data_IF_345339491716
#
_entry.id   IF_345339491716
#
_cell.length_a   1.000
_cell.length_b   1.000
_cell.length_c   1.000
_cell.angle_alpha   90.00
_cell.angle_beta   90.00
_cell.angle_gamma   90.00
#
_symmetry.space_group_name_H-M   'P 1'
#
loop_
_entity.id
_entity.type
_entity.pdbx_description
1 polymer ?
#
# COMPACT_ATOMS: atom_id res chain seq x y z
N UNK A 1 4.76 -17.00 19.90
CA UNK A 1 5.24 -17.33 18.58
C UNK A 1 6.58 -18.90 18.78
N UNK A 2 6.09 -19.80 18.28
CA UNK A 2 7.00 -20.62 18.41
C UNK A 2 8.09 -20.20 17.26
N UNK A 3 9.98 -20.46 18.48
CA UNK A 3 10.72 -19.98 17.72
C UNK A 3 11.67 -21.21 16.69
N UNK A 4 11.06 -20.57 15.37
CA UNK A 4 11.46 -20.89 13.85
C UNK A 4 13.49 -21.35 14.63
N UNK A 5 13.60 -23.06 14.15
CA UNK A 5 15.01 -23.39 14.02
C UNK A 5 16.19 -22.50 13.01
N UNK A 6 16.90 -22.12 12.99
CA UNK A 6 18.01 -22.02 12.06
C UNK A 6 17.50 -22.49 10.55
N UNK A 7 17.38 -23.78 10.34
CA UNK A 7 16.83 -24.09 8.98
C UNK A 7 15.56 -23.20 8.79
N UNK A 8 14.64 -23.70 9.13
CA UNK A 8 13.30 -23.01 9.03
C UNK A 8 13.32 -21.54 8.87
N UNK A 9 14.14 -21.12 9.70
CA UNK A 9 14.10 -19.56 9.54
C UNK A 9 15.24 -18.67 7.86
N UNK A 10 15.91 -19.97 7.46
CA UNK A 10 16.47 -20.12 6.49
C UNK A 10 15.35 -20.18 5.04
N UNK A 11 14.89 -21.28 5.17
CA UNK A 11 13.76 -21.60 4.28
C UNK A 11 12.31 -20.60 4.32
N UNK A 12 12.14 -20.19 5.04
CA UNK A 12 11.26 -18.76 5.15
C UNK A 12 12.15 -18.02 4.43
N UNK A 13 13.38 -17.15 4.70
CA UNK A 13 13.75 -16.26 4.15
C UNK A 13 13.66 -16.28 2.45
N UNK A 14 14.03 -17.59 2.39
CA UNK A 14 14.60 -18.10 0.70
C UNK A 14 12.76 -18.14 0.20
N UNK A 15 11.99 -18.63 0.59
CA UNK A 15 10.30 -18.29 0.34
C UNK A 15 9.83 -16.85 0.13
N UNK A 16 10.09 -16.22 1.12
CA UNK A 16 9.55 -14.51 0.77
C UNK A 16 10.73 -13.85 -0.36
N UNK A 17 12.02 -14.09 -0.55
CA UNK A 17 13.07 -14.02 -1.59
C UNK A 17 12.02 -14.35 -3.25
N UNK A 18 11.55 -15.62 -2.74
CA UNK A 18 11.04 -16.15 -4.26
C UNK A 18 9.28 -15.38 -4.47
N UNK A 19 8.71 -14.96 -3.54
CA UNK A 19 7.67 -14.11 -3.45
C UNK A 19 7.78 -12.53 -4.22
N UNK A 20 9.21 -12.12 -3.50
CA UNK A 20 9.42 -11.21 -4.39
C UNK A 20 9.67 -10.89 -5.71
N UNK A 21 10.09 -12.12 -6.39
CA UNK A 21 10.52 -12.17 -7.71
C UNK A 21 9.13 -13.07 -8.19
N UNK A 22 8.34 -13.32 -7.92
CA UNK A 22 7.11 -13.59 -8.32
C UNK A 22 6.23 -12.25 -8.31
N UNK A 23 6.24 -11.30 -7.54
CA UNK A 23 5.40 -10.31 -7.07
C UNK A 23 5.77 -9.27 -8.59
N UNK A 24 6.98 -9.14 -8.70
CA UNK A 24 7.74 -8.15 -9.78
C UNK A 24 7.41 -9.07 -10.93
N UNK A 25 6.50 -8.28 -11.53
CA UNK A 25 5.44 -8.33 -12.56
C UNK A 25 5.97 -7.26 -14.01
N UNK A 26 6.92 -6.14 -13.87
CA UNK A 26 7.39 -5.27 -14.60
C UNK A 26 8.68 -6.37 -15.40
N UNK A 27 8.84 -5.81 -16.67
CA UNK A 27 9.56 -6.73 -17.57
C UNK A 27 10.89 -6.43 -16.63
N UNK A 28 11.37 -7.18 -16.62
CA UNK A 28 12.91 -8.29 -15.94
C UNK A 28 14.01 -8.79 -17.40
N UNK A 29 15.21 -7.93 -17.44
CA UNK A 29 16.33 -8.84 -17.92
C UNK A 29 17.00 -9.78 -17.25
N UNK A 30 17.76 -10.62 -17.53
CA UNK A 30 18.67 -12.05 -16.71
C UNK A 30 19.57 -11.02 -15.93
N UNK A 31 20.12 -10.04 -16.32
CA UNK A 31 20.72 -8.91 -15.51
C UNK A 31 20.26 -8.11 -14.43
N UNK A 32 18.60 -8.01 -14.07
CA UNK A 32 18.13 -7.67 -13.62
C UNK A 32 18.07 -8.48 -12.10
N UNK A 33 17.85 -9.38 -12.60
CA UNK A 33 17.30 -10.42 -11.89
C UNK A 33 18.61 -10.85 -11.54
N UNK A 34 19.96 -10.89 -11.62
CA UNK A 34 21.25 -10.81 -11.17
C UNK A 34 21.64 -9.67 -9.85
N UNK A 35 21.12 -8.90 -10.20
CA UNK A 35 21.68 -7.26 -9.40
C UNK A 35 20.67 -7.30 -8.40
N UNK A 36 19.37 -7.89 -8.44
CA UNK A 36 18.57 -8.24 -7.64
C UNK A 36 19.15 -9.55 -6.23
N UNK A 37 19.52 -10.48 -6.80
CA UNK A 37 20.05 -11.82 -6.31
C UNK A 37 21.45 -10.99 -5.28
N UNK A 38 22.29 -10.06 -5.50
CA UNK A 38 23.25 -9.61 -5.00
C UNK A 38 22.54 -8.92 -4.02
N UNK A 39 21.83 -7.89 -4.27
CA UNK A 39 21.46 -7.22 -3.47
C UNK A 39 20.64 -7.63 -1.75
N UNK A 40 19.95 -8.58 -2.48
CA UNK A 40 19.59 -9.52 -1.38
C UNK A 40 20.34 -10.30 -0.42
N UNK A 41 21.33 -10.85 -1.03
CA UNK A 41 22.69 -11.50 -0.87
C UNK A 41 23.69 -10.58 0.18
N UNK A 42 23.76 -9.49 -0.10
CA UNK A 42 23.88 -8.04 0.53
C UNK A 42 23.35 -7.82 1.72
N UNK A 43 22.20 -7.52 1.39
CA UNK A 43 21.32 -7.64 2.99
C UNK A 43 21.39 -8.45 3.73
N UNK A 44 21.14 -9.69 3.50
CA UNK A 44 21.07 -10.90 4.19
C UNK A 44 22.49 -10.99 5.47
N UNK A 45 23.70 -11.11 4.63
CA UNK A 45 24.99 -10.76 5.30
C UNK A 45 24.80 -9.58 6.07
N UNK A 46 24.68 -8.73 5.98
CA UNK A 46 24.44 -6.89 6.40
C UNK A 46 23.78 -7.06 8.22
N UNK A 47 22.48 -8.22 7.35
CA UNK A 47 21.29 -8.40 9.18
C UNK A 47 21.64 -9.33 9.28
N UNK A 48 22.74 -10.48 9.30
CA UNK A 48 22.65 -11.85 9.78
C UNK A 48 22.31 -12.21 11.12
N UNK A 49 23.28 -11.08 11.99
CA UNK A 49 22.97 -11.20 13.27
C UNK A 49 22.05 -10.19 14.32
N UNK A 50 21.40 -9.62 13.57
CA UNK A 50 20.19 -8.69 13.76
C UNK A 50 18.66 -9.39 13.57
N UNK A 51 18.05 -8.82 14.66
CA UNK A 51 16.62 -9.27 14.77
C UNK A 51 15.93 -8.55 15.02
N UNK A 52 14.36 -8.32 14.88
CA UNK A 52 13.37 -7.57 15.05
C UNK A 52 13.12 -7.15 16.16
N UNK A 53 12.13 -6.41 16.55
CA UNK A 53 11.39 -6.85 18.44
C UNK A 53 10.42 -7.80 18.42
N UNK A 54 9.90 -8.06 17.38
CA UNK A 54 9.21 -8.81 16.76
C UNK A 54 9.53 -10.59 17.08
N UNK A 55 11.01 -10.44 17.11
CA UNK A 55 11.99 -11.75 17.37
C UNK A 55 12.21 -12.25 15.80
N UNK A 56 11.96 -11.89 15.02
CA UNK A 56 12.36 -12.71 13.43
C UNK A 56 13.80 -11.79 12.99
N UNK A 57 14.22 -12.52 11.98
CA UNK A 57 15.06 -11.80 11.57
C UNK A 57 14.79 -10.89 10.46
N UNK A 58 16.07 -10.28 11.17
CA UNK A 58 15.58 -8.15 10.59
C UNK A 58 15.37 -8.31 8.70
N UNK A 59 16.34 -9.10 8.03
CA UNK A 59 16.44 -9.18 6.76
C UNK A 59 14.91 -9.58 6.04
N UNK A 60 14.25 -10.02 6.92
CA UNK A 60 12.23 -10.18 6.36
C UNK A 60 11.76 -8.74 6.35
N UNK A 61 12.17 -7.75 7.03
CA UNK A 61 11.76 -6.30 6.73
C UNK A 61 12.15 -6.05 5.25
N UNK A 62 13.46 -5.81 5.28
CA UNK A 62 13.88 -5.58 3.64
C UNK A 62 12.92 -5.88 2.34
N UNK A 63 12.87 -7.43 2.36
CA UNK A 63 12.31 -8.38 1.44
C UNK A 63 10.94 -7.79 2.04
N UNK A 64 9.91 -7.66 2.51
CA UNK A 64 8.82 -7.25 2.69
C UNK A 64 8.91 -5.62 1.94
N UNK A 65 9.37 -4.95 2.30
CA UNK A 65 9.10 -3.65 1.58
C UNK A 65 9.82 -3.70 -0.22
N UNK A 66 10.64 -4.19 -0.19
CA UNK A 66 11.26 -4.89 -1.90
C UNK A 66 9.53 -5.32 -2.33
N UNK A 67 9.28 -6.08 -1.62
CA UNK A 67 8.04 -6.39 -2.49
C UNK A 67 6.48 -5.52 -2.48
N UNK A 68 6.36 -5.01 -1.23
CA UNK A 68 5.90 -3.78 -1.84
C UNK A 68 6.00 -2.80 -3.02
N UNK A 69 7.54 -2.47 -2.87
CA UNK A 69 7.86 -1.46 -4.08
C UNK A 69 7.55 -2.52 -5.64
N UNK A 70 8.00 -3.46 -5.71
CA UNK A 70 7.86 -4.64 -6.70
C UNK A 70 6.51 -4.79 -7.14
N UNK A 71 5.81 -5.18 -6.30
CA UNK A 71 4.07 -5.93 -6.73
C UNK A 71 3.18 -4.50 -6.56
N UNK A 72 2.94 -3.75 -5.56
CA UNK A 72 1.74 -2.94 -5.10
C UNK A 72 2.24 -1.56 -5.76
N UNK A 73 3.16 -1.38 -5.88
CA UNK A 73 3.53 0.02 -6.58
C UNK A 73 4.25 -0.47 -8.28
N UNK A 74 4.42 -1.58 -8.25
CA UNK A 74 4.90 -1.79 -9.87
C UNK A 74 6.44 -1.12 -10.27
N UNK A 75 7.45 -0.98 -9.10
CA UNK A 75 8.22 -0.10 -9.35
C UNK A 75 9.83 -1.41 -10.08
N UNK A 76 10.98 -0.69 -10.74
CA UNK A 76 11.38 -1.45 -11.34
C UNK A 76 12.70 -2.14 -10.23
N UNK A 77 13.95 -2.23 -11.25
CA UNK A 77 15.10 -2.88 -10.64
C UNK A 77 15.92 -2.27 -9.69
N UNK A 78 15.83 -0.52 -9.53
CA UNK A 78 16.22 0.72 -9.07
C UNK A 78 16.02 0.39 -7.73
N UNK A 79 14.37 0.85 -7.91
CA UNK A 79 13.90 0.80 -6.77
C UNK A 79 13.57 -0.57 -5.84
N UNK A 80 14.25 -1.73 -6.15
CA UNK A 80 13.88 -3.14 -5.47
C UNK A 80 14.99 -3.13 -4.72
N UNK A 81 16.15 -2.45 -5.32
CA UNK A 81 17.61 -2.97 -4.78
C UNK A 81 17.57 -1.93 -3.89
N UNK A 82 17.38 -0.60 -3.86
CA UNK A 82 17.22 -0.04 -3.02
C UNK A 82 16.43 -0.30 -1.57
N UNK A 83 14.92 -0.48 -2.11
CA UNK A 83 14.44 -1.39 -0.69
C UNK A 83 15.06 -2.55 -0.22
N UNK A 84 15.62 -3.16 -0.72
CA UNK A 84 16.80 -4.25 0.04
C UNK A 84 17.48 -3.78 0.97
N UNK A 85 18.27 -2.51 0.44
CA UNK A 85 19.27 -2.09 1.50
C UNK A 85 19.06 -0.94 1.80
N UNK A 86 18.49 -0.60 1.85
CA UNK A 86 17.88 1.25 3.03
C UNK A 86 18.11 1.05 3.81
N UNK A 87 18.17 0.21 4.79
CA UNK A 87 18.47 0.13 6.67
C UNK A 87 20.01 -0.17 5.72
N UNK A 88 20.61 -0.76 5.38
CA UNK A 88 22.01 -1.70 5.07
C UNK A 88 23.24 -0.42 5.71
N UNK A 89 22.54 0.70 5.19
CA UNK A 89 24.11 1.54 5.15
C UNK A 89 24.13 2.48 6.83
N UNK A 90 22.42 2.54 7.09
CA UNK A 90 22.48 3.05 8.90
C UNK A 90 22.97 2.15 9.50
N UNK A 91 22.55 0.62 9.75
CA UNK A 91 22.38 -0.28 10.46
C UNK A 91 23.41 -1.28 10.36
N UNK A 92 24.46 -0.68 9.88
CA UNK A 92 25.49 -1.88 9.16
C UNK A 92 26.83 -1.40 8.78
N UNK A 93 27.88 -2.30 8.87
CA UNK A 93 29.10 -1.55 8.13
C UNK A 93 29.22 -1.44 6.75
N UNK A 94 27.99 -1.42 6.24
CA UNK A 94 27.73 -1.50 4.22
C UNK A 94 27.64 0.20 4.26
N UNK A 95 29.02 0.80 3.43
CA UNK A 95 29.06 2.21 3.01
C UNK A 95 28.37 2.46 2.18
N UNK A 96 27.94 3.47 1.52
CA UNK A 96 27.45 4.49 0.22
C UNK A 96 28.55 3.69 -0.86
N UNK A 97 29.46 4.06 -0.64
CA UNK A 97 30.83 3.89 -1.40
C UNK A 97 30.59 2.08 -2.02
N UNK A 98 29.68 1.52 -1.11
CA UNK A 98 30.36 -0.53 -1.49
C UNK A 98 28.92 -0.54 -2.41
N UNK A 99 27.74 0.51 -2.04
CA UNK A 99 26.81 0.23 -2.55
C UNK A 99 26.78 1.00 -4.27
N UNK A 100 27.48 1.85 -4.49
CA UNK A 100 27.95 2.59 -5.25
C UNK A 100 28.63 2.00 -6.68
N UNK A 101 29.79 1.36 -5.63
CA UNK A 101 30.49 0.15 -6.43
C UNK A 101 29.86 -1.11 -6.87
N UNK A 102 28.88 -1.71 -6.32
CA UNK A 102 28.59 -3.14 -6.88
C UNK A 102 26.85 -1.93 -7.55
N UNK A 103 26.15 -1.55 -7.31
CA UNK A 103 24.84 -1.43 -7.97
C UNK A 103 24.48 -0.41 -8.88
N UNK A 104 25.73 0.99 -8.86
CA UNK A 104 25.96 2.13 -9.31
C UNK A 104 25.48 3.60 -8.45
N UNK A 105 26.08 4.87 -9.50
CA UNK A 105 25.53 5.98 -8.29
C UNK A 105 24.03 6.11 -8.19
N UNK A 106 22.80 6.00 -9.07
CA UNK A 106 21.54 6.21 -9.03
C UNK A 106 21.28 5.07 -7.56
N UNK A 107 21.80 4.34 -7.10
CA UNK A 107 21.13 3.51 -6.23
C UNK A 107 21.65 3.75 -5.09
N UNK A 108 22.49 4.46 -4.74
CA UNK A 108 23.49 4.79 -4.08
C UNK A 108 23.16 6.51 -3.36
N UNK A 109 22.44 7.31 -4.54
CA UNK A 109 21.68 8.74 -4.31
C UNK A 109 20.24 8.30 -3.78
N UNK A 110 19.76 6.97 -3.94
CA UNK A 110 18.48 6.92 -3.27
C UNK A 110 18.47 6.71 -2.28
N UNK A 111 19.96 5.50 -1.66
CA UNK A 111 19.67 5.29 -0.23
C UNK A 111 20.12 6.22 0.65
N UNK A 112 21.40 7.44 0.36
CA UNK A 112 21.71 8.71 0.65
C UNK A 112 20.12 9.42 0.61
N UNK A 113 19.49 9.83 -0.33
CA UNK A 113 18.37 10.20 0.01
C UNK A 113 16.92 9.92 1.11
N UNK A 114 17.23 8.15 1.51
CA UNK A 114 16.32 7.61 2.18
C UNK A 114 17.08 8.44 4.06
N UNK A 115 18.01 8.23 4.06
CA UNK A 115 19.02 8.12 5.52
C UNK A 115 18.72 9.50 5.95
N UNK A 116 18.96 9.92 4.77
CA UNK A 116 19.11 12.08 5.24
C UNK A 116 16.91 12.33 5.80
N UNK A 117 16.63 11.41 5.25
CA UNK A 117 14.84 11.61 5.37
C UNK A 117 14.54 11.21 7.54
N UNK A 118 15.29 10.14 7.60
CA UNK A 118 15.11 9.40 8.75
C UNK A 118 15.67 10.03 9.71
N UNK A 119 17.07 10.76 9.49
CA UNK A 119 17.44 11.80 10.55
C UNK A 119 16.81 13.23 10.76
N UNK A 120 16.31 13.65 10.04
CA UNK A 120 14.85 14.59 9.92
C UNK A 120 13.81 14.40 10.64
N UNK A 121 13.58 13.11 10.52
CA UNK A 121 11.87 13.05 11.08
C UNK A 121 12.41 12.54 12.44
N UNK A 122 13.26 11.91 13.46
CA UNK A 122 13.59 11.81 14.31
C UNK A 122 13.68 13.30 15.09
N UNK A 123 14.22 13.94 15.17
CA UNK A 123 14.50 15.36 15.24
C UNK A 123 13.22 16.39 15.64
N UNK A 124 11.98 16.02 14.88
CA UNK A 124 11.05 17.48 14.58
C UNK A 124 9.70 16.58 15.10
N UNK A 125 9.87 16.45 16.63
CA UNK A 125 8.02 15.87 17.15
C UNK A 125 6.54 17.00 16.97
N UNK A 126 7.08 18.30 16.59
CA UNK A 126 6.15 19.07 16.56
C UNK A 126 5.78 20.19 15.59
N UNK A 127 6.58 19.79 14.56
CA UNK A 127 6.28 20.38 13.14
C UNK A 127 6.27 19.96 12.10
N UNK A 128 4.48 19.34 11.96
CA UNK A 128 4.59 18.38 10.83
C UNK A 128 4.45 19.22 9.28
N UNK A 129 4.23 20.25 9.10
CA UNK A 129 4.63 21.02 7.68
C UNK A 129 5.91 21.14 7.53
N UNK A 130 6.69 21.24 8.70
CA UNK A 130 8.34 21.14 8.14
C UNK A 130 8.81 19.92 7.41
N UNK A 131 8.08 18.97 8.29
CA UNK A 131 8.45 17.61 7.42
C UNK A 131 7.92 17.10 6.16
N UNK A 132 6.92 18.22 5.79
CA UNK A 132 6.06 17.31 4.77
C UNK A 132 6.61 18.81 3.56
N UNK A 133 7.10 19.80 4.05
CA UNK A 133 8.27 21.15 2.90
C UNK A 133 9.21 19.73 2.65
N UNK A 134 9.95 19.27 3.69
CA UNK A 134 11.21 18.77 3.23
C UNK A 134 11.29 17.65 3.07
N UNK A 135 10.16 16.69 2.76
CA UNK A 135 9.80 15.39 1.92
C UNK A 135 9.71 15.95 0.87
N UNK A 136 9.10 17.27 0.26
CA UNK A 136 8.99 18.02 -0.93
C UNK A 136 9.99 18.17 -1.61
N UNK A 137 11.13 18.99 -0.51
CA UNK A 137 12.66 19.24 -0.98
C UNK A 137 13.06 18.12 -1.62
N UNK A 138 13.03 16.51 -0.98
CA UNK A 138 13.62 15.65 -1.02
C UNK A 138 13.29 14.75 -2.19
N UNK A 139 11.98 15.35 -3.12
CA UNK A 139 11.33 15.11 -4.01
C UNK A 139 12.27 15.62 -5.41
N UNK A 140 13.18 16.63 -5.00
CA UNK A 140 13.66 17.53 -6.30
C UNK A 140 14.54 16.76 -6.91
N UNK A 141 15.42 15.60 -6.43
CA UNK A 141 16.31 14.63 -7.26
C UNK A 141 15.80 13.57 -7.86
N UNK A 142 14.88 12.46 -7.27
CA UNK A 142 14.89 11.40 -7.49
C UNK A 142 13.28 10.78 -6.81
N UNK A 143 12.20 10.74 -7.42
CA UNK A 143 10.91 10.51 -6.85
C UNK A 143 10.85 8.87 -6.46
N UNK A 144 11.70 8.21 -6.84
CA UNK A 144 11.87 6.85 -6.02
C UNK A 144 12.31 6.59 -4.79
N UNK A 145 13.27 7.48 -4.19
CA UNK A 145 13.29 7.81 -2.49
C UNK A 145 11.84 7.55 -1.70
N UNK A 146 11.15 8.25 -2.41
CA UNK A 146 9.91 8.60 -1.77
C UNK A 146 9.16 7.56 -1.92
N UNK A 147 9.20 6.60 -2.86
CA UNK A 147 8.38 5.23 -3.30
C UNK A 147 8.50 4.96 -2.45
N UNK A 148 10.00 4.59 -1.91
CA UNK A 148 11.13 3.15 -1.43
C UNK A 148 10.03 3.50 -0.17
N UNK A 149 10.48 4.64 0.73
CA UNK A 149 9.66 5.53 1.71
C UNK A 149 8.46 5.09 2.15
N UNK A 150 7.96 5.40 0.97
CA UNK A 150 6.35 4.88 1.24
C UNK A 150 5.96 3.58 1.46
N UNK A 151 6.87 2.65 0.84
CA UNK A 151 6.48 1.19 1.34
C UNK A 151 7.41 0.68 2.02
N UNK A 152 8.41 1.59 3.23
CA UNK A 152 8.91 0.92 4.37
C UNK A 152 7.85 1.29 4.82
N UNK A 153 6.99 2.44 5.40
CA UNK A 153 6.13 2.67 6.22
C UNK A 153 5.13 1.86 6.19
N UNK A 154 4.62 1.49 4.99
CA UNK A 154 3.49 0.64 4.85
C UNK A 154 3.60 -0.38 5.69
N UNK A 155 5.07 -1.09 5.25
CA UNK A 155 5.74 -2.52 6.21
C UNK A 155 5.26 -2.12 7.58
N UNK A 156 5.83 -0.80 7.57
CA UNK A 156 5.92 -0.69 8.90
C UNK A 156 4.69 -0.08 10.03
N UNK A 157 3.93 -0.17 9.43
CA UNK A 157 2.63 0.40 9.69
C UNK A 157 1.63 -1.43 10.07
N UNK A 158 1.82 -2.45 8.93
CA UNK A 158 1.46 -3.54 9.13
C UNK A 158 2.24 -4.43 10.22
N UNK A 159 3.29 -3.81 10.65
CA UNK A 159 4.01 -4.68 11.38
C UNK A 159 4.17 -4.41 13.32
N UNK A 160 3.30 -3.13 13.36
CA UNK A 160 3.28 -2.04 14.42
C UNK A 160 2.74 -2.84 15.77
N UNK A 161 2.00 -3.32 15.55
CA UNK A 161 1.54 -4.47 16.84
C UNK A 161 2.12 -4.32 18.06
N UNK A 162 3.37 -4.53 18.25
CA UNK A 162 4.84 -5.09 18.76
C UNK A 162 5.55 -3.86 19.82
N UNK A 163 4.54 -2.88 19.19
CA UNK A 163 5.56 -1.59 19.87
C UNK A 163 4.89 -0.99 20.86
N UNK A 164 5.34 -0.43 21.92
CA UNK A 164 4.84 0.90 22.63
C UNK A 164 4.02 1.72 22.40
N UNK A 165 2.73 2.03 22.49
CA UNK A 165 1.35 2.82 22.77
C UNK A 165 1.94 4.38 22.21
N UNK A 166 2.87 4.78 23.10
CA UNK A 166 3.38 6.33 22.38
C UNK A 166 4.01 6.26 21.11
N UNK A 167 4.74 5.44 20.88
CA UNK A 167 5.10 4.90 19.23
C UNK A 167 4.19 4.85 18.56
N UNK A 168 3.51 3.96 18.31
CA UNK A 168 2.51 3.70 17.43
C UNK A 168 1.49 4.80 17.45
N UNK A 169 0.98 5.50 18.41
CA UNK A 169 0.44 6.85 17.76
C UNK A 169 0.93 7.71 17.42
N UNK A 170 2.61 8.25 17.73
CA UNK A 170 3.22 9.22 16.72
C UNK A 170 3.44 8.60 15.40
N UNK A 171 3.76 7.18 14.92
CA UNK A 171 3.85 7.28 13.65
C UNK A 171 2.02 7.00 13.10
N UNK A 172 1.35 6.71 13.25
CA UNK A 172 -0.09 6.86 13.19
C UNK A 172 -0.77 7.87 12.57
N UNK A 173 0.09 9.01 13.51
CA UNK A 173 -0.67 9.99 13.48
C UNK A 173 0.64 10.82 12.19
N UNK A 174 1.82 10.74 12.10
CA UNK A 174 2.51 10.83 10.67
C UNK A 174 2.09 10.03 9.91
N UNK A 175 1.66 8.88 9.85
CA UNK A 175 1.41 8.08 8.49
C UNK A 175 0.02 8.83 8.16
N UNK A 176 -0.77 9.26 8.67
CA UNK A 176 -1.96 9.85 8.76
C UNK A 176 -1.82 11.32 7.94
N UNK A 177 -1.01 12.27 8.70
CA UNK A 177 -1.32 13.40 7.85
C UNK A 177 -0.10 13.70 6.94
N UNK A 178 1.05 12.90 6.80
CA UNK A 178 2.20 13.09 5.81
C UNK A 178 2.24 11.89 5.08
N UNK A 179 2.16 10.10 5.20
CA UNK A 179 2.20 9.63 4.15
C UNK A 179 1.00 8.85 3.53
N UNK A 180 -0.33 8.96 3.65
CA UNK A 180 -1.55 8.77 3.39
C UNK A 180 -1.88 10.00 1.99
N UNK A 181 -1.96 10.86 2.69
CA UNK A 181 -2.13 12.29 1.17
C UNK A 181 -0.95 12.04 0.60
N UNK A 182 0.43 11.89 0.67
CA UNK A 182 1.76 11.20 -0.80
C UNK A 182 1.25 10.47 -1.51
N UNK A 183 0.49 9.02 -0.39
CA UNK A 183 0.04 8.28 -1.35
C UNK A 183 -0.97 8.68 -2.21
N UNK A 184 -2.02 9.25 -2.33
CA UNK A 184 -3.22 9.90 -2.75
C UNK A 184 -2.74 10.51 -4.00
N UNK A 185 -1.36 12.01 -3.54
CA UNK A 185 -1.32 12.47 -4.53
C UNK A 185 -0.52 11.84 -6.26
N UNK A 186 0.53 10.39 -5.46
CA UNK A 186 0.99 9.57 -6.15
C UNK A 186 -0.02 8.58 -7.43
N UNK A 187 -1.15 8.83 -6.67
CA UNK A 187 -2.03 7.58 -7.26
C UNK A 187 -1.95 6.41 -7.02
N UNK A 188 -1.42 6.23 -5.44
CA UNK A 188 -1.49 4.32 -4.68
C UNK A 188 -2.57 4.66 -3.87
N UNK A 189 -3.66 4.88 -4.33
CA UNK A 189 -5.77 4.62 -3.45
C UNK A 189 -5.52 3.76 -2.78
N UNK A 190 -4.83 2.04 -3.22
CA UNK A 190 -5.00 1.13 -2.41
C UNK A 190 -4.14 1.29 -1.06
N UNK A 191 -3.05 1.67 -1.52
CA UNK A 191 -1.63 1.94 -0.20
C UNK A 191 -2.36 3.32 0.77
N UNK A 192 -2.77 4.54 0.35
CA UNK A 192 -3.41 4.90 0.78
C UNK A 192 -4.58 4.83 1.66
N UNK A 193 -5.49 3.50 1.23
CA UNK A 193 -6.94 3.42 2.02
C UNK A 193 -6.12 2.19 3.06
N UNK A 194 -5.07 1.78 2.78
CA UNK A 194 -4.65 0.79 4.25
C UNK A 194 -4.12 1.82 5.11
N UNK A 195 -2.67 2.58 4.41
CA UNK A 195 -2.43 3.41 5.96
C UNK A 195 -3.05 4.81 6.22
N UNK A 196 -4.54 4.81 6.21
CA UNK A 196 -5.44 5.38 6.97
C UNK A 196 -6.27 3.88 7.78
N UNK A 197 -6.35 3.12 7.27
CA UNK A 197 -7.15 1.78 8.24
C UNK A 197 -6.05 1.60 9.16
N UNK A 198 -4.98 1.60 8.88
CA UNK A 198 -3.72 0.53 9.71
C UNK A 198 -3.59 2.08 11.08
N UNK A 199 -3.50 3.53 10.58
CA UNK A 199 -3.66 4.76 11.44
C UNK A 199 -4.75 4.90 12.33
N UNK A 200 -6.02 4.28 11.49
CA UNK A 200 -7.20 4.45 12.56
C UNK A 200 -7.46 3.02 13.62
N UNK A 201 -6.67 1.88 12.98
CA UNK A 201 -6.56 1.20 14.30
C UNK A 201 -5.73 1.53 15.13
N UNK A 202 -4.55 2.18 15.10
CA UNK A 202 -3.62 2.29 16.08
C UNK A 202 -4.12 3.70 17.16
N UNK A 203 -4.52 4.46 16.17
CA UNK A 203 -5.46 6.11 16.88
C UNK A 203 -6.13 5.80 17.56
N UNK A 204 -7.41 5.00 17.31
CA UNK A 204 -8.59 4.85 18.15
C UNK A 204 -8.80 3.25 17.73
N UNK A 205 -8.11 2.31 18.70
CA UNK A 205 -8.59 1.10 18.59
C UNK A 205 -10.06 0.94 19.15
N UNK A 206 -10.52 1.39 19.96
CA UNK A 206 -11.97 1.10 20.75
C UNK A 206 -13.02 1.56 19.80
N UNK A 207 -12.96 2.55 18.82
CA UNK A 207 -13.77 2.92 17.70
C UNK A 207 -13.43 2.31 16.39
N UNK A 208 -12.69 1.97 16.17
CA UNK A 208 -12.01 0.95 15.06
C UNK A 208 -12.83 -0.09 15.10
N UNK A 209 -12.82 -1.13 16.29
CA UNK A 209 -13.30 -2.39 16.77
C UNK A 209 -14.95 -2.17 16.75
N UNK A 210 -15.38 -0.56 17.60
CA UNK A 210 -17.05 -0.70 17.08
C UNK A 210 -17.45 -0.94 15.95
N UNK A 211 -16.77 0.27 15.15
CA UNK A 211 -17.39 0.58 13.79
C UNK A 211 -17.09 -1.19 12.88
N UNK A 212 -16.23 -1.72 13.03
CA UNK A 212 -15.65 -3.18 12.57
C UNK A 212 -17.20 -4.13 12.78
N UNK A 213 -17.29 -4.11 13.64
CA UNK A 213 -18.38 -4.98 14.43
C UNK A 213 -19.80 -4.46 13.85
N UNK A 214 -20.26 -3.43 13.38
CA UNK A 214 -21.13 -2.93 12.72
C UNK A 214 -21.18 -3.51 11.65
N UNK A 215 -20.44 -3.15 10.93
CA UNK A 215 -19.94 -3.22 9.29
C UNK A 215 -20.33 -5.09 9.48
N UNK A 216 -19.28 -5.81 9.96
CA UNK A 216 -19.08 -7.02 10.07
C UNK A 216 -20.99 -7.96 10.41
N UNK A 217 -21.57 -7.12 11.28
CA UNK A 217 -23.13 -7.54 11.77
C UNK A 217 -24.07 -7.17 10.24
N UNK A 218 -23.81 -5.99 9.47
CA UNK A 218 -24.78 -5.74 8.76
C UNK A 218 -24.31 -6.01 7.40
N UNK A 219 -23.17 -6.72 6.85
CA UNK A 219 -22.93 -7.55 5.64
C UNK A 219 -23.69 -8.09 5.15
N UNK A 220 -24.02 -9.38 5.85
CA UNK A 220 -24.87 -10.51 5.17
C UNK A 220 -26.15 -9.67 4.75
N UNK A 221 -26.40 -9.18 5.32
CA UNK A 221 -28.24 -8.45 4.56
C UNK A 221 -27.73 -7.45 3.52
N UNK A 222 -26.67 -6.75 3.86
CA UNK A 222 -25.98 -5.67 2.59
C UNK A 222 -25.59 -6.11 1.25
N UNK A 223 -25.02 -7.73 1.67
CA UNK A 223 -24.40 -9.19 0.41
C UNK A 223 -25.40 -9.51 -0.31
N UNK A 224 -27.06 -10.01 0.59
CA UNK A 224 -27.94 -10.20 -0.09
C UNK A 224 -28.68 -8.80 -1.08
N UNK A 225 -28.82 -7.97 -0.85
CA UNK A 225 -29.57 -6.66 -1.02
C UNK A 225 -28.70 -6.04 -2.65
N UNK A 226 -26.90 -6.35 -2.21
CA UNK A 226 -26.14 -5.98 -3.48
C UNK A 226 -26.81 -7.28 -4.46
N UNK A 227 -27.04 -8.18 -4.24
CA UNK A 227 -26.74 -9.17 -5.12
C UNK A 227 -28.06 -9.03 -6.10
N UNK A 228 -29.30 -8.94 -5.23
CA UNK A 228 -30.33 -8.74 -5.99
C UNK A 228 -30.50 -7.50 -6.44
N UNK A 229 -29.76 -6.26 -6.07
CA UNK A 229 -29.30 -5.16 -6.91
C UNK A 229 -28.34 -5.26 -8.29
N UNK A 230 -27.26 -6.10 -8.27
CA UNK A 230 -26.69 -6.22 -9.25
C UNK A 230 -27.71 -7.40 -10.33
N UNK A 231 -28.36 -8.09 -9.97
CA UNK A 231 -28.72 -9.31 -10.58
C UNK A 231 -29.65 -8.49 -12.32
N UNK A 232 -30.65 -7.61 -12.18
CA UNK A 232 -30.82 -7.03 -13.38
C UNK A 232 -30.01 -6.34 -14.14
N UNK A 233 -28.78 -5.74 -13.93
CA UNK A 233 -27.86 -4.99 -14.47
C UNK A 233 -27.02 -6.39 -14.83
N UNK A 234 -26.58 -7.46 -14.73
CA UNK A 234 -25.71 -8.47 -15.07
C UNK A 234 -26.68 -8.53 -16.52
N UNK A 235 -28.02 -8.62 -16.31
CA UNK A 235 -28.49 -9.75 -16.75
C UNK A 235 -28.98 -8.95 -18.46
N UNK A 236 -28.84 -7.56 -18.23
CA UNK A 236 -28.66 -6.39 -19.66
C UNK A 236 -27.76 -6.28 -19.96
N UNK A 237 -26.92 -6.55 -19.41
CA UNK A 237 -25.11 -6.54 -20.29
C UNK A 237 -25.21 -7.72 -20.82
N UNK A 238 -25.39 -8.59 -19.95
CA UNK A 238 -24.91 -9.91 -20.82
C UNK A 238 -26.38 -10.10 -22.00
N UNK A 239 -26.86 -9.36 -21.73
CA UNK A 239 -28.30 -9.94 -23.34
C UNK A 239 -27.31 -8.99 -24.24
N UNK A 240 -26.59 -7.62 -23.83
CA UNK A 240 -25.93 -7.26 -24.95
C UNK A 240 -24.92 -7.47 -25.51
N UNK A 241 -24.03 -8.79 -25.18
CA UNK A 241 -22.96 -9.55 -25.04
C UNK A 241 -21.83 -8.90 -24.73
N UNK A 242 -21.67 -7.94 -23.78
CA UNK A 242 -20.94 -7.50 -22.89
C UNK A 242 -19.95 -8.73 -22.65
N UNK A 243 -18.60 -8.21 -22.73
CA UNK A 243 -17.98 -9.39 -21.08
C UNK A 243 -17.72 -8.24 -20.09
N UNK A 244 -18.28 -8.40 -18.71
CA UNK A 244 -17.54 -7.58 -17.97
C UNK A 244 -17.54 -8.20 -16.58
N UNK A 245 -16.73 -7.13 -15.73
CA UNK A 245 -16.94 -7.49 -14.06
C UNK A 245 -17.42 -6.63 -13.35
N UNK A 246 -18.09 -6.47 -12.34
CA UNK A 246 -18.45 -6.31 -11.69
C UNK A 246 -18.16 -5.97 -10.43
N UNK A 247 -17.34 -4.86 -9.83
CA UNK A 247 -16.40 -4.71 -8.33
C UNK A 247 -17.57 -3.85 -7.42
N UNK A 248 -18.00 -4.52 -6.08
CA UNK A 248 -18.64 -3.49 -5.51
C UNK A 248 -17.22 -3.07 -4.49
N UNK A 249 -17.37 -1.84 -4.53
CA UNK A 249 -16.73 -0.59 -3.51
C UNK A 249 -17.11 -0.63 -2.20
N UNK A 250 -16.60 -1.65 -1.08
CA UNK A 250 -16.02 -2.01 0.45
C UNK A 250 -15.94 -0.78 0.70
N UNK A 251 -16.70 -0.38 1.48
CA UNK A 251 -16.02 1.02 2.45
C UNK A 251 -15.04 0.28 3.25
N UNK A 252 -13.86 1.03 3.93
CA UNK A 252 -13.23 0.92 4.63
C UNK A 252 -13.72 1.40 6.06
N UNK A 253 -13.33 1.12 7.23
CA UNK A 253 -13.18 1.18 8.52
C UNK A 253 -12.98 2.37 8.96
N UNK A 254 -12.13 3.05 8.75
CA UNK A 254 -11.77 4.63 8.54
C UNK A 254 -12.81 5.40 7.83
N UNK A 255 -13.29 4.90 6.40
CA UNK A 255 -14.13 5.76 5.06
C UNK A 255 -15.46 6.40 5.80
N UNK A 256 -15.96 4.97 6.55
CA UNK A 256 -17.04 5.12 7.28
C UNK A 256 -16.97 5.90 8.50
N UNK A 257 -15.79 5.75 9.51
CA UNK A 257 -16.05 6.77 10.51
C UNK A 257 -15.71 8.57 9.89
N UNK A 258 -14.65 8.47 8.98
CA UNK A 258 -14.53 9.74 8.53
C UNK A 258 -15.88 10.57 7.91
N UNK A 259 -16.56 9.56 7.55
CA UNK A 259 -17.74 10.13 6.69
C UNK A 259 -18.95 10.05 7.75
N UNK A 260 -19.20 9.60 8.77
CA UNK A 260 -19.66 10.07 9.83
C UNK A 260 -19.53 11.18 10.44
N UNK A 261 -18.42 11.25 10.71
CA UNK A 261 -17.71 12.81 11.52
C UNK A 261 -17.59 14.06 10.70
N UNK A 262 -17.45 13.44 9.65
CA UNK A 262 -18.02 14.97 8.87
C UNK A 262 -19.40 15.34 8.25
N UNK A 263 -19.83 14.10 7.74
CA UNK A 263 -21.40 14.86 7.56
C UNK A 263 -22.17 14.57 8.82
N UNK A 264 -22.03 13.98 9.92
CA UNK A 264 -22.52 14.41 11.26
C UNK A 264 -23.78 13.12 11.04
N UNK A 265 -23.77 12.10 9.97
CA UNK A 265 -24.57 11.05 9.90
C UNK A 265 -24.33 9.82 10.61
N UNK A 266 -25.57 9.28 11.22
CA UNK A 266 -25.27 7.69 11.89
C UNK A 266 -24.82 6.92 10.91
N UNK A 267 -24.08 5.55 11.61
CA UNK A 267 -23.68 4.54 10.63
C UNK A 267 -24.62 3.86 9.30
N UNK A 268 -25.51 3.55 9.84
CA UNK A 268 -26.47 3.49 8.81
C UNK A 268 -26.53 4.15 7.77
N UNK A 269 -26.99 4.96 7.91
CA UNK A 269 -27.08 6.24 6.39
C UNK A 269 -25.34 5.97 5.69
N UNK A 270 -24.23 5.85 6.35
CA UNK A 270 -23.42 5.98 5.54
C UNK A 270 -22.92 4.69 5.11
N UNK A 271 -23.55 3.81 5.99
CA UNK A 271 -22.91 2.47 5.27
C UNK A 271 -23.76 1.86 4.03
N UNK A 272 -24.90 1.73 4.51
CA UNK A 272 -25.97 1.69 3.34
C UNK A 272 -25.35 2.47 1.98
N UNK A 273 -24.49 3.31 1.55
CA UNK A 273 -24.57 3.70 0.49
C UNK A 273 -23.16 2.90 -0.35
N UNK A 274 -23.50 2.88 -1.41
CA UNK A 274 -22.29 2.06 -1.72
C UNK A 274 -21.74 2.60 -3.88
N UNK A 275 -20.62 2.04 -3.93
CA UNK A 275 -20.29 2.55 -5.42
C UNK A 275 -19.92 0.53 -5.93
N UNK A 276 -20.80 0.67 -7.18
CA UNK A 276 -20.50 -0.15 -8.41
C UNK A 276 -19.79 -0.20 -9.09
N UNK A 277 -18.26 -0.86 -9.77
CA UNK A 277 -17.72 -0.21 -10.67
C UNK A 277 -17.88 -1.59 -11.63
N UNK A 278 -17.98 -1.00 -12.96
CA UNK A 278 -18.47 -2.03 -14.22
C UNK A 278 -16.90 -1.50 -14.95
N UNK A 279 -16.77 -2.86 -14.83
CA UNK A 279 -15.11 -3.31 -15.70
C UNK A 279 -15.41 -3.59 -16.96
N UNK A 280 -15.22 -3.51 -18.38
CA UNK A 280 -15.71 -4.29 -19.29
C UNK A 280 -14.43 -4.41 -20.19
N UNK A 281 -14.34 -5.50 -20.55
CA UNK A 281 -13.14 -6.37 -21.29
C UNK A 281 -13.71 -5.99 -22.96
N UNK A 282 -12.58 -4.89 -23.25
CA UNK A 282 -12.82 -4.33 -24.94
C UNK A 282 -11.82 -3.94 -25.74
N UNK A 283 -11.95 -4.08 -26.71
CA UNK A 283 -10.66 -3.63 -27.40
C UNK A 283 -10.50 -1.66 -27.69
N UNK A 284 -9.09 -1.40 -27.20
CA UNK A 284 -9.09 0.05 -27.26
C UNK A 284 -9.96 0.94 -28.47
N UNK A 285 -10.06 0.34 -29.38
CA UNK A 285 -11.00 1.44 -30.36
C UNK A 285 -12.47 1.60 -29.95
N UNK A 286 -12.94 0.60 -29.05
CA UNK A 286 -14.37 0.35 -28.74
C UNK A 286 -14.14 1.24 -27.18
N UNK A 287 -13.56 0.73 -26.44
CA UNK A 287 -13.40 1.73 -24.71
C UNK A 287 -14.59 2.54 -24.98
N UNK A 288 -14.73 3.77 -25.73
CA UNK A 288 -15.79 4.62 -25.31
C UNK A 288 -17.41 4.38 -25.69
N UNK A 289 -17.16 3.78 -26.61
CA UNK A 289 -18.81 3.45 -27.20
C UNK A 289 -19.11 2.13 -26.06
N UNK A 290 -18.53 1.12 -25.83
CA UNK A 290 -18.96 0.20 -24.67
C UNK A 290 -19.17 1.32 -23.12
N UNK A 291 -18.50 1.76 -22.77
CA UNK A 291 -18.69 2.57 -21.63
C UNK A 291 -19.84 3.58 -21.73
N UNK A 292 -20.45 3.50 -22.67
CA UNK A 292 -21.44 4.75 -23.46
C UNK A 292 -22.69 3.75 -22.87
N UNK A 293 -22.62 2.46 -23.92
CA UNK A 293 -23.57 1.49 -24.25
C UNK A 293 -24.07 0.84 -22.70
N UNK A 294 -22.80 0.48 -21.50
CA UNK A 294 -23.31 0.30 -20.18
C UNK A 294 -24.27 1.43 -19.87
N UNK A 295 -24.07 2.87 -19.77
CA UNK A 295 -24.59 3.79 -18.98
C UNK A 295 -25.77 3.92 -19.79
N UNK A 296 -26.00 3.78 -20.89
CA UNK A 296 -27.56 3.70 -21.61
C UNK A 296 -28.47 2.56 -20.83
N UNK A 297 -27.68 1.12 -20.64
CA UNK A 297 -28.92 0.06 -20.33
C UNK A 297 -28.59 0.71 -18.82
N UNK A 298 -28.12 1.30 -17.79
CA UNK A 298 -28.00 1.08 -16.65
C UNK A 298 -29.50 2.26 -16.52
N UNK A 299 -29.80 3.16 -17.36
CA UNK A 299 -30.68 4.34 -17.65
C UNK A 299 -32.02 3.62 -17.94
N UNK A 300 -32.13 2.65 -18.46
CA UNK A 300 -33.32 1.61 -18.56
C UNK A 300 -33.68 1.24 -17.17
N UNK A 301 -32.55 0.97 -16.46
CA UNK A 301 -32.88 -0.25 -15.62
C UNK A 301 -33.23 0.68 -14.24
N UNK A 302 -32.33 2.10 -14.02
CA UNK A 302 -32.74 2.94 -12.87
C UNK A 302 -32.50 4.25 -13.24
N UNK A 303 -33.61 5.05 -12.13
CA UNK A 303 -33.53 6.76 -13.08
C UNK A 303 -32.04 7.11 -12.77
N UNK A 304 -31.42 7.36 -13.67
CA UNK A 304 -30.38 8.70 -12.92
C UNK A 304 -30.31 9.79 -12.34
N UNK A 305 -29.17 10.43 -11.92
CA UNK A 305 -29.26 11.25 -11.14
C UNK A 305 -28.61 12.45 -11.83
N UNK A 306 -29.05 13.34 -12.45
CA UNK A 306 -28.21 13.81 -13.32
C UNK A 306 -27.27 15.01 -12.88
N UNK A 307 -27.68 15.71 -11.81
CA UNK A 307 -26.67 16.32 -10.58
C UNK A 307 -25.47 15.72 -10.22
N UNK A 308 -25.51 14.48 -10.64
CA UNK A 308 -23.74 13.48 -10.23
C UNK A 308 -23.67 12.89 -11.15
N UNK A 309 -23.68 13.11 -12.57
CA UNK A 309 -23.20 12.51 -13.93
C UNK A 309 -21.70 13.87 -14.14
N UNK A 310 -20.86 12.76 -14.21
CA UNK A 310 -19.53 13.75 -14.37
C UNK A 310 -18.87 12.77 -15.77
#
# INVERSE_FOLDING_TARGET
MKKLTTEEERQEILRQYRHLIEAWTTRKETKDLWDVRKAFRMAAEAHKDMRRKSGEPYIMHPIAVATIAAGEMGLGRTSIISALLHDTVEDTEVTLEDVEKMFGHKVARIIDGLTKIDEISDNNSTAQSATLKKIILTLSDDVRVILVKLADRLHNMRTMEVMPRNKQLRIASETLYIYAPLAYRLGFFAIKSELEELSFKYSQPELYEEIKREIEAARPERTAYLNEFMQPIRRSLQEKGLKFDLLINEKTTYSVWQKMRRLELPFDQIYNTFSLDIIVDTETENESLECWAVYAELAKIYKPNNKRLR
#
